data_IF_452455081633
#
_entry.id   IF_452455081633
#
_cell.length_a   1.000
_cell.length_b   1.000
_cell.length_c   1.000
_cell.angle_alpha   90.00
_cell.angle_beta   90.00
_cell.angle_gamma   90.00
#
_symmetry.space_group_name_H-M   'P 1'
#
loop_
_entity.id
_entity.type
_entity.pdbx_description
1 polymer ?
#
# COMPACT_ATOMS: atom_id res chain seq x y z
N UNK A 1 -80.89 -10.00 -37.89
CA UNK A 1 -79.40 -9.96 -39.18
C UNK A 1 -77.90 -9.11 -38.58
N UNK A 2 -77.70 -10.28 -37.85
CA UNK A 2 -76.35 -9.49 -36.94
C UNK A 2 -74.72 -9.97 -37.52
N UNK A 3 -74.09 -9.62 -38.14
CA UNK A 3 -72.96 -10.34 -38.68
C UNK A 3 -71.69 -10.09 -37.71
N UNK A 4 -70.93 -11.51 -37.43
CA UNK A 4 -69.96 -11.08 -36.60
C UNK A 4 -68.94 -11.55 -37.51
N UNK A 5 -67.72 -10.27 -36.81
CA UNK A 5 -66.15 -10.21 -37.24
C UNK A 5 -65.53 -11.16 -36.47
N UNK A 6 -64.50 -11.72 -37.31
CA UNK A 6 -63.70 -12.30 -36.36
C UNK A 6 -62.58 -11.59 -36.45
N UNK A 7 -61.92 -11.54 -35.33
CA UNK A 7 -60.30 -10.64 -35.26
C UNK A 7 -59.97 -12.59 -35.53
N UNK A 8 -58.67 -12.41 -36.24
CA UNK A 8 -57.11 -13.38 -36.56
C UNK A 8 -56.70 -12.30 -35.75
N UNK A 9 -56.06 -13.24 -34.97
CA UNK A 9 -55.13 -13.41 -33.86
C UNK A 9 -53.57 -13.17 -34.43
N UNK A 10 -52.42 -13.01 -34.91
CA UNK A 10 -51.09 -13.43 -35.20
C UNK A 10 -50.13 -14.19 -34.63
N UNK A 11 -50.34 -15.60 -34.88
CA UNK A 11 -49.69 -16.47 -33.83
C UNK A 11 -47.97 -16.21 -33.48
N UNK A 12 -47.31 -16.04 -32.87
CA UNK A 12 -46.18 -15.43 -32.11
C UNK A 12 -45.32 -16.27 -32.25
N UNK A 13 -44.24 -16.58 -33.29
CA UNK A 13 -43.51 -17.46 -33.77
C UNK A 13 -42.02 -17.78 -32.99
N UNK A 14 -42.04 -19.34 -32.48
CA UNK A 14 -41.23 -19.33 -31.71
C UNK A 14 -39.70 -19.09 -31.68
N UNK A 15 -39.57 -18.31 -30.67
CA UNK A 15 -37.92 -18.01 -30.74
C UNK A 15 -37.07 -19.54 -30.68
N UNK A 16 -35.53 -19.40 -31.47
CA UNK A 16 -34.96 -20.74 -31.89
C UNK A 16 -34.35 -21.03 -30.31
N UNK A 17 -34.17 -22.04 -29.73
CA UNK A 17 -33.11 -22.29 -28.75
C UNK A 17 -31.77 -22.52 -28.92
N UNK A 18 -31.13 -22.34 -30.52
CA UNK A 18 -29.86 -22.20 -30.79
C UNK A 18 -29.39 -20.65 -30.01
N UNK A 19 -29.88 -19.81 -30.18
CA UNK A 19 -29.54 -18.57 -30.02
C UNK A 19 -28.99 -18.19 -28.25
N UNK A 20 -29.50 -18.72 -27.67
CA UNK A 20 -29.60 -18.76 -26.20
C UNK A 20 -28.09 -19.54 -25.86
N UNK A 21 -27.91 -20.58 -26.64
CA UNK A 21 -26.55 -21.86 -25.88
C UNK A 21 -25.12 -21.21 -26.81
N UNK A 22 -25.35 -20.36 -27.68
CA UNK A 22 -24.18 -19.61 -27.87
C UNK A 22 -23.98 -18.20 -27.03
N UNK A 23 -24.69 -17.68 -26.57
CA UNK A 23 -24.23 -16.40 -26.05
C UNK A 23 -24.09 -17.21 -24.41
N UNK A 24 -24.90 -18.46 -23.78
CA UNK A 24 -24.06 -19.47 -22.49
C UNK A 24 -22.73 -19.89 -22.63
N UNK A 25 -22.19 -20.04 -24.36
CA UNK A 25 -21.17 -20.76 -24.02
C UNK A 25 -20.21 -19.61 -24.11
N UNK A 26 -20.56 -18.92 -24.90
CA UNK A 26 -19.19 -17.30 -24.88
C UNK A 26 -19.36 -16.35 -23.86
N UNK A 27 -20.40 -16.61 -22.53
CA UNK A 27 -19.89 -15.84 -21.83
C UNK A 27 -19.33 -16.96 -20.28
N UNK A 28 -18.94 -18.50 -20.92
CA UNK A 28 -18.50 -19.49 -19.88
C UNK A 28 -16.89 -18.95 -20.24
N UNK A 29 -16.69 -19.11 -21.53
CA UNK A 29 -15.50 -19.17 -22.40
C UNK A 29 -15.26 -17.77 -21.59
N UNK A 30 -15.52 -16.34 -22.24
CA UNK A 30 -14.84 -14.98 -21.49
C UNK A 30 -14.47 -15.61 -19.76
N UNK A 31 -15.00 -16.54 -19.07
CA UNK A 31 -14.90 -16.37 -18.03
C UNK A 31 -13.68 -17.42 -17.35
N UNK A 32 -13.38 -18.44 -18.42
CA UNK A 32 -12.63 -19.11 -18.15
C UNK A 32 -11.22 -18.56 -19.05
N UNK A 33 -11.03 -17.28 -19.26
CA UNK A 33 -9.54 -17.00 -19.83
C UNK A 33 -9.39 -15.93 -18.81
N UNK A 34 -10.55 -15.35 -17.57
CA UNK A 34 -10.26 -14.63 -17.21
C UNK A 34 -9.61 -15.37 -15.88
N UNK A 35 -9.45 -16.73 -15.36
CA UNK A 35 -8.97 -17.76 -14.90
C UNK A 35 -7.57 -17.71 -14.47
N UNK A 36 -7.18 -17.56 -16.35
CA UNK A 36 -5.46 -17.85 -16.54
C UNK A 36 -4.24 -17.47 -16.23
N UNK A 37 -4.16 -16.26 -15.54
CA UNK A 37 -3.34 -15.25 -15.62
C UNK A 37 -2.64 -15.35 -13.81
N UNK A 38 -2.81 -16.45 -13.43
CA UNK A 38 -2.05 -16.48 -12.43
C UNK A 38 -0.42 -16.94 -12.64
N UNK A 39 0.33 -15.51 -12.71
CA UNK A 39 2.10 -15.90 -12.51
C UNK A 39 2.79 -16.41 -11.90
N UNK A 40 3.09 -17.46 -11.80
CA UNK A 40 3.99 -17.77 -10.49
C UNK A 40 5.13 -17.23 -10.62
N UNK A 41 5.55 -16.00 -10.11
CA UNK A 41 7.04 -15.73 -9.58
C UNK A 41 7.75 -16.27 -8.94
N UNK A 42 8.88 -17.00 -9.18
CA UNK A 42 9.93 -17.75 -7.83
C UNK A 42 9.95 -16.36 -6.74
N UNK A 43 10.43 -16.92 -5.38
CA UNK A 43 10.14 -16.01 -4.50
C UNK A 43 11.48 -16.57 -3.90
N UNK A 44 12.06 -15.88 -2.60
CA UNK A 44 13.14 -16.47 -1.71
C UNK A 44 12.99 -17.79 -1.00
N UNK A 45 11.55 -18.31 -0.94
CA UNK A 45 11.39 -19.57 0.06
C UNK A 45 10.36 -20.14 -1.01
N UNK A 46 10.25 -20.13 -2.24
CA UNK A 46 9.25 -20.86 -3.24
C UNK A 46 8.75 -19.75 -4.46
N UNK A 47 7.60 -20.36 -4.99
CA UNK A 47 7.21 -19.59 -5.90
C UNK A 47 5.92 -18.26 -5.43
N UNK A 48 6.25 -17.45 -6.23
CA UNK A 48 5.34 -15.54 -5.85
C UNK A 48 4.16 -16.32 -6.34
N UNK A 49 3.43 -16.40 -4.99
CA UNK A 49 1.88 -16.27 -5.35
C UNK A 49 1.23 -15.13 -5.23
N UNK A 50 0.54 -15.05 -6.59
CA UNK A 50 -0.90 -13.69 -6.22
C UNK A 50 -1.77 -13.91 -5.16
N UNK A 51 -2.29 -13.00 -4.72
CA UNK A 51 -3.18 -12.96 -4.01
C UNK A 51 -4.54 -13.12 -4.31
N UNK A 52 -4.94 -14.05 -3.47
CA UNK A 52 -6.55 -14.24 -4.04
C UNK A 52 -7.17 -13.11 -4.49
N UNK A 53 -7.90 -13.25 -5.81
CA UNK A 53 -8.71 -11.85 -5.87
C UNK A 53 -9.49 -11.55 -5.36
N UNK A 54 -9.69 -10.03 -5.17
CA UNK A 54 -10.85 -9.46 -4.20
C UNK A 54 -11.64 -8.82 -5.03
N UNK A 55 -13.42 -8.68 -4.84
CA UNK A 55 -14.05 -7.81 -6.03
C UNK A 55 -14.02 -6.37 -5.79
N UNK A 56 -12.89 -6.22 -4.98
CA UNK A 56 -12.28 -4.42 -4.81
C UNK A 56 -11.55 -3.83 -5.38
N UNK A 57 -10.86 -5.02 -6.21
CA UNK A 57 -10.11 -4.95 -6.92
C UNK A 57 -9.91 -4.75 -8.60
N UNK A 58 -11.15 -4.65 -8.88
CA UNK A 58 -12.02 -4.17 -10.01
C UNK A 58 -11.69 -2.77 -10.22
N UNK A 59 -11.74 -2.00 -9.21
CA UNK A 59 -11.80 -0.46 -8.88
C UNK A 59 -10.72 0.11 -8.66
N UNK A 60 -9.35 -0.96 -9.34
CA UNK A 60 -7.79 -0.68 -9.17
C UNK A 60 -7.12 -0.43 -10.11
N UNK A 61 -6.62 0.46 -10.37
CA UNK A 61 -5.58 0.61 -11.17
C UNK A 61 -3.88 -0.42 -10.87
N UNK A 62 -3.49 -1.05 -11.94
CA UNK A 62 -2.39 -1.49 -11.62
C UNK A 62 -1.84 -0.24 -10.96
N UNK A 63 -1.36 0.67 -10.81
CA UNK A 63 -0.62 1.42 -9.79
C UNK A 63 -1.09 2.06 -9.04
N UNK A 64 -2.37 1.77 -8.93
CA UNK A 64 -3.16 2.07 -7.08
C UNK A 64 -3.22 0.67 -6.54
N UNK A 65 -3.20 -0.60 -7.25
CA UNK A 65 -2.84 -1.65 -6.83
C UNK A 65 -1.21 -1.89 -6.20
N UNK A 66 -0.77 -1.58 -6.90
CA UNK A 66 0.79 -1.23 -6.02
C UNK A 66 1.09 -0.37 -5.31
N UNK A 67 0.44 0.51 -5.51
CA UNK A 67 0.52 1.53 -4.18
C UNK A 67 -0.32 0.78 -2.48
N UNK A 68 -1.35 0.19 -2.81
CA UNK A 68 -1.94 -0.84 -1.82
C UNK A 68 -1.28 -1.56 -1.22
N UNK A 69 -0.70 -2.43 -2.01
CA UNK A 69 0.24 -3.60 -1.85
C UNK A 69 1.34 -2.97 -0.78
N UNK A 70 2.11 -1.71 -1.70
CA UNK A 70 3.44 -1.23 -1.24
C UNK A 70 2.91 -0.34 0.08
N UNK A 71 1.85 -0.04 0.82
CA UNK A 71 1.43 0.46 2.22
C UNK A 71 1.36 -0.64 2.74
N UNK A 72 0.41 -1.88 2.15
CA UNK A 72 0.12 -2.31 3.35
C UNK A 72 1.61 -3.22 3.98
N UNK A 73 2.54 -3.65 3.05
CA UNK A 73 3.95 -3.82 3.08
C UNK A 73 4.80 -3.33 4.29
N UNK A 74 4.65 -1.70 3.53
CA UNK A 74 5.66 -0.80 4.81
C UNK A 74 5.13 -0.74 6.28
N UNK A 75 3.49 -1.03 6.17
CA UNK A 75 2.82 -0.97 7.74
C UNK A 75 3.24 -2.25 8.25
N UNK A 76 3.34 -3.22 7.65
CA UNK A 76 3.98 -4.61 8.21
C UNK A 76 5.35 -4.42 8.30
N UNK A 77 6.36 -3.66 7.36
CA UNK A 77 7.71 -3.72 7.81
C UNK A 77 7.75 -2.69 9.05
N UNK A 78 7.08 -1.71 9.48
CA UNK A 78 7.32 -1.04 10.32
C UNK A 78 6.79 -1.64 11.62
N UNK A 79 5.70 -2.51 11.45
CA UNK A 79 5.19 -3.24 13.10
C UNK A 79 6.24 -4.35 13.32
N UNK A 80 7.23 -5.20 12.18
CA UNK A 80 8.13 -6.09 12.51
C UNK A 80 9.12 -4.85 13.02
N UNK A 81 9.11 -4.02 12.61
CA UNK A 81 10.73 -3.22 13.34
C UNK A 81 10.11 -3.04 14.70
N UNK A 82 8.57 -2.34 15.25
CA UNK A 82 8.06 -2.71 16.62
C UNK A 82 9.06 -3.58 17.43
N UNK A 83 8.31 -5.00 16.98
CA UNK A 83 8.47 -6.11 17.18
C UNK A 83 10.48 -6.48 18.07
N UNK A 84 10.62 -5.98 16.68
CA UNK A 84 12.82 -6.17 17.32
C UNK A 84 12.98 -5.10 18.51
N UNK A 85 12.51 -3.51 18.28
CA UNK A 85 12.90 -2.87 19.00
C UNK A 85 12.49 -2.94 20.20
N UNK A 86 11.42 -3.94 20.72
CA UNK A 86 10.57 -4.06 21.69
C UNK A 86 11.73 -5.03 22.41
N UNK A 87 12.22 -6.47 21.46
CA UNK A 87 12.83 -7.38 22.13
C UNK A 87 14.56 -6.70 22.49
N UNK A 88 15.13 -5.69 21.91
CA UNK A 88 16.19 -5.00 22.40
C UNK A 88 15.70 -3.96 23.70
N UNK A 89 14.58 -3.21 23.47
CA UNK A 89 14.34 -2.37 24.21
C UNK A 89 12.92 -2.80 25.45
N UNK A 90 13.20 -3.43 26.30
CA UNK A 90 11.90 -4.23 27.02
C UNK A 90 11.30 -3.70 27.99
N UNK A 91 12.11 -2.49 28.54
CA UNK A 91 11.60 -1.23 29.43
C UNK A 91 10.72 -0.40 28.48
N UNK A 92 10.33 -0.37 27.31
CA UNK A 92 9.18 0.45 26.51
C UNK A 92 8.02 -0.20 26.51
N UNK A 93 7.91 -1.49 26.14
CA UNK A 93 6.92 -2.01 25.90
C UNK A 93 6.20 -2.39 27.32
N UNK A 94 6.61 -2.17 28.42
CA UNK A 94 6.07 -2.20 30.07
C UNK A 94 5.23 -0.40 29.86
N UNK A 95 5.76 0.17 29.78
CA UNK A 95 5.18 1.28 29.80
C UNK A 95 3.45 1.39 29.16
N UNK A 96 3.31 0.99 27.94
CA UNK A 96 2.24 0.44 27.18
C UNK A 96 1.85 -0.48 28.00
N UNK A 97 1.64 -1.95 28.30
CA UNK A 97 1.01 -2.82 28.55
C UNK A 97 1.79 -3.64 29.55
N UNK A 98 1.03 -3.82 30.72
CA UNK A 98 1.65 -4.53 32.02
C UNK A 98 1.42 -6.35 30.95
N UNK A 99 0.33 -6.67 30.20
CA UNK A 99 0.11 -7.68 30.03
C UNK A 99 1.10 -9.00 29.10
N UNK A 100 2.02 -7.78 29.07
CA UNK A 100 3.58 -8.11 27.81
C UNK A 100 3.89 -7.01 26.89
N UNK A 101 4.81 -7.89 25.80
CA UNK A 101 4.99 -7.49 24.59
C UNK A 101 4.15 -7.39 23.58
N UNK A 102 3.39 -8.79 23.58
CA UNK A 102 2.53 -8.49 22.46
C UNK A 102 1.16 -8.22 22.15
N UNK A 103 0.83 -7.77 23.91
CA UNK A 103 -0.51 -7.30 24.23
C UNK A 103 -0.08 -5.37 23.99
N UNK A 104 1.57 -5.13 23.93
CA UNK A 104 1.43 -4.14 23.30
C UNK A 104 1.97 -3.73 22.02
N UNK A 105 2.62 -4.99 21.25
CA UNK A 105 2.50 -4.66 19.71
C UNK A 105 0.76 -5.11 19.30
N UNK A 106 0.01 -5.59 20.09
CA UNK A 106 -1.39 -5.93 19.57
C UNK A 106 -2.10 -4.20 19.36
N UNK A 107 -1.50 -3.60 20.54
CA UNK A 107 -2.08 -2.42 20.90
C UNK A 107 -1.89 -0.95 19.73
N UNK A 108 -0.51 -1.22 19.37
CA UNK A 108 -0.07 -0.41 18.47
C UNK A 108 -0.35 -1.10 16.85
N UNK A 109 -1.20 -2.06 16.75
CA UNK A 109 -1.29 -2.70 15.88
C UNK A 109 -2.71 -1.22 15.82
N UNK A 110 -3.33 -1.78 16.64
CA UNK A 110 -5.13 -1.54 16.42
C UNK A 110 -4.74 0.32 16.57
N UNK A 111 -4.07 0.89 17.01
CA UNK A 111 -3.38 2.29 17.17
C UNK A 111 -3.46 2.74 15.13
N UNK A 112 -2.81 1.78 14.88
CA UNK A 112 -1.86 2.33 13.36
C UNK A 112 -3.01 1.92 12.54
N UNK A 113 -4.17 0.78 12.47
CA UNK A 113 -4.90 0.53 11.88
C UNK A 113 -5.77 1.50 11.47
N UNK A 114 -6.70 1.72 12.80
CA UNK A 114 -7.86 2.59 13.32
C UNK A 114 -7.18 4.14 12.81
N UNK A 115 -6.14 4.42 13.04
CA UNK A 115 -5.15 5.49 13.03
C UNK A 115 -5.65 6.67 14.17
N UNK A 116 -6.21 5.59 15.29
CA UNK A 116 -6.31 6.56 16.46
C UNK A 116 -4.93 7.08 17.22
N UNK A 117 -4.85 8.43 17.04
CA UNK A 117 -3.52 9.28 17.87
C UNK A 117 -3.39 8.51 18.80
N UNK A 118 -1.95 8.65 18.90
CA UNK A 118 -0.74 8.23 20.18
C UNK A 118 -0.73 9.38 20.82
N UNK A 119 -1.31 9.19 22.04
CA UNK A 119 -1.95 9.97 23.63
C UNK A 119 -0.37 11.11 23.60
N UNK A 120 0.67 10.19 23.85
CA UNK A 120 2.37 10.74 23.87
C UNK A 120 2.81 11.41 23.04
N UNK A 121 2.33 11.28 21.97
CA UNK A 121 2.80 12.39 21.19
C UNK A 121 2.40 14.00 21.13
N UNK A 122 1.56 13.93 21.62
CA UNK A 122 0.98 15.58 21.94
C UNK A 122 0.02 15.97 20.30
N UNK A 123 -0.60 15.68 19.71
CA UNK A 123 -1.03 15.40 17.87
C UNK A 123 -0.28 16.19 17.48
N UNK A 124 1.47 16.13 18.00
CA UNK A 124 2.28 16.09 16.64
C UNK A 124 2.27 15.39 15.89
N UNK A 125 2.59 15.82 14.69
CA UNK A 125 2.96 14.75 13.33
C UNK A 125 4.38 14.96 12.99
N UNK A 126 4.18 13.95 11.97
CA UNK A 126 5.83 13.89 10.87
C UNK A 126 6.84 13.90 11.77
N UNK A 127 7.61 14.72 11.30
CA UNK A 127 9.48 15.08 11.97
C UNK A 127 8.76 15.56 12.98
N UNK A 128 7.93 16.02 13.64
CA UNK A 128 7.62 16.65 14.83
C UNK A 128 7.29 15.67 16.18
N UNK A 129 6.52 14.77 15.46
CA UNK A 129 6.50 13.25 16.52
C UNK A 129 7.83 12.57 16.54
N UNK A 130 8.37 12.46 15.87
CA UNK A 130 9.69 11.66 15.94
C UNK A 130 10.81 12.13 16.63
N UNK A 131 10.70 13.90 16.59
CA UNK A 131 11.87 14.13 17.56
C UNK A 131 11.21 14.49 18.61
N UNK A 132 10.05 14.69 19.06
CA UNK A 132 9.44 14.25 20.50
C UNK A 132 9.51 12.48 20.78
N UNK A 133 8.80 11.89 20.22
CA UNK A 133 9.40 10.59 20.57
C UNK A 133 10.79 9.88 20.78
N UNK A 134 11.48 10.50 20.42
CA UNK A 134 13.07 10.48 20.44
C UNK A 134 14.29 11.35 21.16
N UNK A 135 13.29 12.38 21.69
CA UNK A 135 13.86 13.63 22.93
C UNK A 135 13.76 12.75 24.21
N UNK A 136 14.71 13.09 24.37
CA UNK A 136 15.70 13.32 25.62
C UNK A 136 15.02 12.74 27.23
N UNK A 137 13.66 13.58 27.29
CA UNK A 137 12.83 14.17 27.83
C UNK A 137 11.24 13.61 27.49
N UNK A 138 11.12 12.41 26.63
CA UNK A 138 10.22 11.58 26.25
C UNK A 138 9.70 10.82 27.57
N UNK A 139 8.92 10.69 28.21
CA UNK A 139 8.32 9.34 29.56
C UNK A 139 7.67 8.28 29.04
N UNK A 140 7.13 8.75 27.74
CA UNK A 140 5.89 7.75 26.86
C UNK A 140 6.87 6.02 26.63
N UNK A 141 6.00 5.14 26.02
CA UNK A 141 7.04 4.24 25.27
C UNK A 141 7.55 4.98 23.92
N UNK A 142 8.76 4.54 23.82
CA UNK A 142 9.35 5.37 22.49
C UNK A 142 9.53 4.78 21.28
N UNK A 143 9.42 3.21 21.42
CA UNK A 143 9.16 2.85 20.32
C UNK A 143 7.96 2.28 19.80
N UNK A 144 6.69 2.73 20.52
CA UNK A 144 5.27 2.52 19.89
C UNK A 144 5.03 4.18 19.44
N UNK A 145 5.81 5.16 19.99
CA UNK A 145 5.81 6.14 19.76
C UNK A 145 6.14 6.82 18.15
N UNK A 146 7.46 6.22 18.23
CA UNK A 146 8.31 6.18 17.23
C UNK A 146 7.52 5.54 15.85
N UNK A 147 7.11 4.14 15.79
CA UNK A 147 6.64 3.70 15.14
C UNK A 147 5.27 4.15 14.34
N UNK A 148 4.20 4.30 15.46
CA UNK A 148 3.50 5.26 14.92
C UNK A 148 3.47 6.59 14.23
N UNK A 149 4.46 7.19 14.54
CA UNK A 149 4.65 8.18 14.11
C UNK A 149 5.16 8.17 12.37
N UNK A 150 6.15 7.24 12.57
CA UNK A 150 6.00 6.99 10.98
C UNK A 150 5.15 5.89 10.17
N UNK A 151 4.68 5.52 10.76
CA UNK A 151 3.26 4.85 10.15
C UNK A 151 1.87 6.08 9.64
N UNK A 152 2.11 6.81 10.93
CA UNK A 152 0.90 7.92 10.22
C UNK A 152 1.35 8.78 9.55
N UNK A 153 2.86 9.04 9.63
CA UNK A 153 3.87 10.00 8.34
C UNK A 153 3.00 9.07 6.88
N UNK A 154 3.77 7.72 6.86
CA UNK A 154 3.65 7.14 5.34
C UNK A 154 1.55 7.19 4.82
N UNK A 155 0.78 7.21 6.12
CA UNK A 155 -0.53 6.85 5.41
C UNK A 155 -1.09 8.96 5.14
N UNK A 156 -0.30 9.75 5.95
CA UNK A 156 -0.82 11.04 5.44
C UNK A 156 0.17 11.27 3.98
N UNK A 157 1.11 10.87 3.61
CA UNK A 157 1.65 11.41 2.11
C UNK A 157 0.98 10.46 1.36
N UNK A 158 -0.17 9.34 1.97
CA UNK A 158 -0.52 8.77 0.87
C UNK A 158 -2.04 9.42 0.61
N UNK A 159 -2.50 10.24 1.14
CA UNK A 159 -4.10 11.57 1.07
C UNK A 159 -4.58 10.73 2.24
N UNK A 160 -4.04 9.93 3.75
CA UNK A 160 -4.61 9.31 5.08
C UNK A 160 -5.49 8.44 3.99
N UNK A 161 -4.96 7.59 3.09
CA UNK A 161 -5.70 6.47 2.48
C UNK A 161 -4.46 5.27 2.94
N UNK A 162 -5.06 4.08 3.26
CA UNK A 162 -3.98 2.70 2.83
C UNK A 162 -4.48 1.64 1.78
N UNK A 163 -5.64 2.06 0.93
CA UNK A 163 -6.52 0.98 0.12
C UNK A 163 -6.29 2.51 -1.21
N UNK A 164 -6.46 2.28 -2.91
CA UNK A 164 -6.66 3.41 -2.90
C UNK A 164 -7.08 2.94 -4.88
N UNK A 165 -8.23 3.30 -5.46
CA UNK A 165 -8.72 3.07 -6.66
C UNK A 165 -8.67 4.01 -7.49
N UNK A 166 -9.52 3.66 -8.46
CA UNK A 166 -9.36 4.67 -9.88
C UNK A 166 -9.21 5.99 -9.68
N UNK A 167 -10.79 6.34 -8.41
CA UNK A 167 -10.86 7.74 -8.39
C UNK A 167 -9.60 8.22 -7.40
N UNK A 168 -8.54 7.85 -6.91
CA UNK A 168 -7.62 8.37 -6.03
C UNK A 168 -6.90 8.83 -6.98
N UNK A 169 -6.04 9.93 -6.43
CA UNK A 169 -4.63 10.48 -7.09
C UNK A 169 -4.04 10.42 -5.83
N UNK A 170 -2.93 10.10 -6.17
CA UNK A 170 -1.25 9.70 -5.27
C UNK A 170 -0.36 11.57 -5.64
N UNK A 171 0.16 11.85 -4.46
CA UNK A 171 1.44 13.24 -5.54
C UNK A 171 2.69 12.59 -4.87
N UNK A 172 3.14 12.16 -6.30
CA UNK A 172 4.70 11.75 -6.40
C UNK A 172 5.67 12.34 -5.49
N UNK A 173 5.44 13.43 -5.30
CA UNK A 173 6.49 14.48 -4.50
C UNK A 173 5.75 14.30 -2.94
N UNK A 174 4.96 13.81 -2.73
CA UNK A 174 4.36 13.70 -0.95
C UNK A 174 5.14 12.28 -0.79
N UNK A 175 5.05 11.36 -1.61
CA UNK A 175 5.94 9.94 -1.46
C UNK A 175 6.89 10.16 -1.42
N UNK A 176 7.56 10.79 -2.36
CA UNK A 176 9.35 10.86 -1.77
C UNK A 176 9.58 11.78 -0.97
N UNK A 177 8.61 12.83 -0.67
CA UNK A 177 9.15 13.16 0.63
C UNK A 177 9.01 12.52 2.24
N UNK A 178 8.30 11.57 1.64
CA UNK A 178 8.02 10.72 2.60
C UNK A 178 8.94 9.21 3.05
N UNK A 179 9.71 9.20 1.58
CA UNK A 179 10.92 8.36 2.23
C UNK A 179 12.01 9.04 2.18
N UNK A 180 12.35 10.59 1.94
CA UNK A 180 13.14 11.28 2.85
C UNK A 180 13.09 11.33 4.46
N UNK A 181 11.74 11.36 4.64
CA UNK A 181 11.72 11.11 6.17
C UNK A 181 11.81 10.42 7.05
N UNK A 182 11.74 9.35 6.23
CA UNK A 182 11.83 7.57 6.50
C UNK A 182 13.73 7.57 7.16
N UNK A 183 14.34 8.37 6.24
CA UNK A 183 16.06 8.36 6.02
C UNK A 183 16.38 9.23 7.39
N UNK A 184 15.54 10.45 7.78
CA UNK A 184 15.30 11.26 9.07
C UNK A 184 14.82 10.95 9.66
N UNK A 185 13.94 9.52 10.10
CA UNK A 185 13.87 9.02 11.03
C UNK A 185 14.62 7.50 11.58
N UNK A 186 15.52 6.86 10.37
CA UNK A 186 16.37 6.36 10.64
C UNK A 186 17.71 6.67 11.59
N UNK A 187 17.72 8.02 10.76
CA UNK A 187 18.87 8.76 11.14
C UNK A 187 18.56 9.20 12.89
N UNK A 188 18.17 9.91 13.29
CA UNK A 188 17.79 10.25 14.40
C UNK A 188 17.33 8.69 15.36
N UNK A 189 17.30 7.44 14.99
CA UNK A 189 17.04 6.76 15.76
C UNK A 189 18.58 5.59 16.17
N UNK A 190 19.52 6.01 15.26
CA UNK A 190 20.99 5.92 15.26
C UNK A 190 21.48 6.61 15.81
N UNK A 191 21.76 8.28 15.65
CA UNK A 191 22.38 9.31 16.84
C UNK A 191 21.98 9.31 17.53
N UNK A 192 20.18 9.69 18.11
CA UNK A 192 19.83 10.19 19.53
C UNK A 192 20.25 9.31 20.75
N UNK A 193 20.93 10.25 21.62
CA UNK A 193 21.25 9.87 22.56
C UNK A 193 21.10 10.45 23.85
N UNK A 194 20.94 9.59 25.26
CA UNK A 194 20.63 10.24 26.60
C UNK A 194 21.65 11.32 27.29
N UNK A 195 21.81 11.91 27.97
CA UNK A 195 22.32 12.63 29.10
C UNK A 195 23.74 11.89 29.18
N UNK A 196 23.50 10.30 29.53
CA UNK A 196 24.59 9.98 29.31
C UNK A 196 25.48 9.03 28.47
N UNK A 197 25.06 10.23 27.40
CA UNK A 197 25.86 9.51 25.33
C UNK A 197 24.83 8.08 25.74
N UNK A 198 24.54 7.38 25.98
CA UNK A 198 23.40 6.33 25.80
C UNK A 198 22.63 6.16 24.38
N UNK A 199 22.68 5.24 23.41
CA UNK A 199 21.58 5.22 22.90
C UNK A 199 19.90 5.71 23.41
N UNK A 200 19.29 6.23 23.00
CA UNK A 200 17.86 6.28 23.58
C UNK A 200 16.99 4.89 22.92
N UNK A 201 17.12 4.35 22.11
CA UNK A 201 16.73 2.88 21.59
C UNK A 201 17.66 2.46 20.98
N UNK A 202 18.45 0.94 21.89
CA UNK A 202 18.86 -0.39 20.65
C UNK A 202 18.21 -0.56 19.78
N UNK A 203 18.62 -0.37 18.81
CA UNK A 203 18.66 -0.39 17.24
C UNK A 203 19.82 -1.23 16.35
N UNK A 204 20.49 -0.81 15.58
CA UNK A 204 21.50 -1.58 14.79
C UNK A 204 22.76 -1.25 15.80
N UNK A 205 23.46 -2.36 15.81
CA UNK A 205 24.86 -2.20 16.92
C UNK A 205 25.75 -2.76 15.68
N UNK A 206 27.21 -2.16 15.58
CA UNK A 206 28.10 -2.52 15.16
C UNK A 206 29.36 -2.18 15.86
N UNK A 207 29.43 -3.44 16.48
CA UNK A 207 30.82 -3.57 16.92
C UNK A 207 31.97 -4.78 16.77
N UNK A 208 32.77 -5.02 17.57
CA UNK A 208 33.82 -6.10 17.12
C UNK A 208 32.97 -7.18 17.32
N UNK A 209 32.24 -7.52 17.67
CA UNK A 209 31.30 -8.91 18.34
C UNK A 209 30.09 -9.17 17.38
N UNK A 210 29.33 -7.82 17.13
CA UNK A 210 28.10 -7.94 16.44
C UNK A 210 27.87 -7.20 15.51
N UNK A 211 27.47 -7.94 14.23
CA UNK A 211 26.79 -6.33 12.76
C UNK A 211 25.73 -7.04 12.94
N UNK A 212 24.75 -6.45 13.60
CA UNK A 212 22.90 -6.00 13.19
C UNK A 212 22.98 -5.08 12.77
N UNK A 213 22.31 -5.37 11.24
CA UNK A 213 21.96 -4.33 10.19
C UNK A 213 20.99 -4.81 10.07
N UNK A 214 19.87 -5.59 10.67
CA UNK A 214 18.63 -6.18 10.46
C UNK A 214 17.35 -4.85 10.53
N UNK A 215 17.56 -3.85 10.91
CA UNK A 215 16.81 -2.11 10.95
C UNK A 215 17.09 -1.70 9.60
N UNK A 216 18.50 -1.45 9.48
CA UNK A 216 18.42 -1.00 7.96
C UNK A 216 18.08 -1.47 6.92
N UNK A 217 17.64 -3.27 7.08
CA UNK A 217 17.45 -3.61 5.84
C UNK A 217 15.91 -3.37 5.91
N UNK A 218 15.11 -3.22 7.02
CA UNK A 218 13.69 -3.11 7.22
C UNK A 218 13.49 -2.04 6.39
N UNK A 219 14.04 -1.09 7.07
CA UNK A 219 14.01 0.44 6.82
C UNK A 219 14.35 0.72 5.28
N UNK A 220 15.01 -0.18 4.73
CA UNK A 220 15.67 -0.15 2.97
C UNK A 220 14.47 0.11 2.39
N UNK A 221 13.99 -1.43 2.88
CA UNK A 221 12.51 -2.44 2.16
C UNK A 221 11.73 -0.83 1.82
N UNK A 222 11.49 -0.33 3.25
CA UNK A 222 10.20 0.99 3.01
C UNK A 222 10.75 1.90 1.99
N UNK A 223 11.93 2.58 2.61
CA UNK A 223 12.01 3.59 1.48
C UNK A 223 12.30 3.77 0.14
N UNK A 224 12.77 1.90 -0.52
CA UNK A 224 12.89 1.39 -1.77
C UNK A 224 11.48 1.47 -2.52
N UNK A 225 10.43 1.08 -1.70
CA UNK A 225 9.08 0.98 -2.13
C UNK A 225 8.57 2.25 -2.56
N UNK A 226 8.78 3.23 -1.39
CA UNK A 226 8.85 4.46 -1.60
C UNK A 226 9.38 5.30 -2.88
N UNK A 227 10.23 5.45 -3.08
CA UNK A 227 11.11 5.89 -3.88
C UNK A 227 10.54 4.81 -5.53
N UNK A 228 10.31 4.32 -5.50
CA UNK A 228 9.82 3.29 -6.69
C UNK A 228 8.48 3.74 -6.62
N UNK A 229 7.60 3.91 -5.81
CA UNK A 229 6.64 4.05 -6.04
C UNK A 229 6.01 5.87 -6.69
N UNK A 230 6.80 6.40 -6.25
CA UNK A 230 7.03 8.17 -6.47
C UNK A 230 7.61 8.17 -8.25
N UNK A 231 8.97 7.22 -8.42
CA UNK A 231 9.37 7.53 -9.79
C UNK A 231 7.90 6.94 -10.60
N UNK A 232 7.34 5.88 -10.54
CA UNK A 232 6.07 5.38 -11.17
C UNK A 232 4.97 6.25 -11.35
N UNK A 233 4.76 6.77 -10.18
CA UNK A 233 3.68 8.28 -9.98
C UNK A 233 4.24 9.52 -11.59
N UNK A 234 5.46 9.59 -11.01
CA UNK A 234 6.37 10.85 -12.23
C UNK A 234 6.24 10.05 -13.83
N UNK A 235 6.66 9.15 -13.96
CA UNK A 235 6.47 8.45 -15.00
C UNK A 235 5.41 8.39 -15.70
N UNK A 236 4.33 7.66 -15.18
CA UNK A 236 2.73 8.00 -15.68
C UNK A 236 2.42 9.02 -16.40
N UNK A 237 2.53 10.20 -15.42
CA UNK A 237 1.95 11.87 -15.51
C UNK A 237 3.20 11.69 -16.90
N UNK A 238 3.87 11.71 -17.23
CA UNK A 238 5.14 12.09 -18.31
C UNK A 238 4.58 11.07 -19.51
N UNK A 239 4.31 9.98 -19.15
CA UNK A 239 3.39 9.25 -20.16
C UNK A 239 2.09 9.46 -20.96
N UNK A 240 1.69 10.18 -19.91
CA UNK A 240 0.30 10.47 -20.22
C UNK A 240 0.01 11.42 -21.70
N UNK A 241 0.97 12.45 -21.01
CA UNK A 241 1.94 13.33 -22.56
C UNK A 241 2.05 13.00 -23.50
N UNK A 242 3.15 12.01 -23.34
CA UNK A 242 3.35 11.62 -24.60
C UNK A 242 2.73 10.75 -25.61
N UNK A 243 1.84 9.93 -24.82
CA UNK A 243 0.31 9.37 -24.80
C UNK A 243 -0.37 10.32 -26.04
N UNK A 244 -1.15 11.50 -25.43
CA UNK A 244 -1.47 12.54 -26.24
C UNK A 244 -0.84 13.44 -27.40
N UNK A 245 0.19 12.87 -27.18
CA UNK A 245 0.98 13.60 -28.27
C UNK A 245 1.40 12.56 -30.09
N UNK A 246 1.42 11.27 -29.06
CA UNK A 246 1.38 10.16 -29.91
C UNK A 246 0.30 9.99 -30.61
N UNK A 247 -1.42 10.38 -29.73
CA UNK A 247 -2.28 10.15 -30.45
C UNK A 247 -2.58 10.99 -31.96
N UNK A 248 -2.26 11.96 -31.02
CA UNK A 248 -2.48 13.60 -32.00
C UNK A 248 -1.95 13.08 -33.16
N UNK A 249 -0.23 12.91 -33.31
CA UNK A 249 0.16 12.59 -34.22
C UNK A 249 -0.23 11.34 -35.45
N UNK A 250 -0.42 10.36 -34.45
CA UNK A 250 -0.59 9.00 -34.90
C UNK A 250 -1.89 8.69 -35.83
N UNK A 251 -2.98 9.78 -34.81
CA UNK A 251 -4.24 9.80 -35.31
C UNK A 251 -3.83 10.35 -36.96
N UNK A 252 -3.77 11.71 -37.34
CA UNK A 252 -3.58 12.05 -38.52
C UNK A 252 -2.88 11.11 -39.71
N UNK A 253 -1.78 10.10 -39.38
CA UNK A 253 -1.30 9.69 -39.66
C UNK A 253 -1.70 8.24 -40.39
N UNK A 254 -3.04 7.49 -39.50
CA UNK A 254 -3.35 6.51 -39.64
C UNK A 254 -4.95 6.83 -40.88
N UNK A 255 -5.00 7.28 -40.77
CA UNK A 255 -6.34 7.96 -42.02
C UNK A 255 -5.53 8.39 -43.16
N UNK A 256 -4.31 8.18 -43.51
CA UNK A 256 -3.76 8.32 -44.93
C UNK A 256 -3.32 6.71 -45.21
N UNK A 257 -3.35 5.61 -44.59
CA UNK A 257 -2.54 4.31 -44.78
C UNK A 257 -3.40 3.27 -45.98
N UNK A 258 -3.38 3.47 -46.97
CA UNK A 258 -4.30 2.82 -47.87
C UNK A 258 -5.08 1.71 -47.24
N UNK A 259 -5.80 1.02 -46.88
CA UNK A 259 -6.04 -0.41 -45.83
C UNK A 259 -6.73 -1.05 -47.53
N UNK A 260 -5.72 -2.37 -47.67
CA UNK A 260 -5.81 -2.66 -48.88
C UNK A 260 -6.81 -4.29 -48.16
#
# INVERSE_FOLDING_TARGET
MLLRTAHSNPAASPASPFFSSVHRLSLLLGFMVLAGCASNAPTHRGEAQAAPMAASEVGQSDVNRMATLGMRDNLESLLRLADKLYRRNPAEWRKTSAAGRDAALAQLRVAVDTRTPWPELQGKRDIAALSLALGPDFKGDRVAAFIYASADMLVAAHGGKTSFYLTDSLDAQHIYNAARNIEIAVWMLSNRRNAAGQPLLLADEINERERNLSFEREFGKVIGRLDLLASVLTEKYRRAVITYVQNLLGGTFLQFLPVR
#
